data_IF_124421147279
#
_entry.id   IF_124421147279
#
_cell.length_a   1.000
_cell.length_b   1.000
_cell.length_c   1.000
_cell.angle_alpha   90.00
_cell.angle_beta   90.00
_cell.angle_gamma   90.00
#
_symmetry.space_group_name_H-M   'P 1'
#
loop_
_entity.id
_entity.type
_entity.pdbx_description
1 polymer ?
#
# COMPACT_ATOMS: atom_id res chain seq x y z
N UNK A 1 -17.07 -31.11 48.29
CA UNK A 1 -16.08 -30.99 47.86
C UNK A 1 -16.42 -31.56 46.53
N UNK A 2 -16.58 -30.41 45.57
CA UNK A 2 -16.02 -30.65 43.91
C UNK A 2 -17.22 -31.99 43.75
N UNK A 3 -18.31 -31.28 43.08
CA UNK A 3 -19.30 -30.96 41.66
C UNK A 3 -18.32 -31.58 40.55
N UNK A 4 -19.15 -31.48 39.62
CA UNK A 4 -18.80 -31.70 37.59
C UNK A 4 -18.10 -32.82 37.51
N UNK A 5 -19.22 -34.09 37.02
CA UNK A 5 -18.82 -34.47 35.28
C UNK A 5 -20.07 -35.36 35.32
N UNK A 6 -21.12 -34.22 35.00
CA UNK A 6 -22.66 -35.00 34.08
C UNK A 6 -22.52 -34.36 32.86
N UNK A 7 -22.72 -35.04 31.89
CA UNK A 7 -23.25 -34.39 30.52
C UNK A 7 -22.17 -33.65 29.80
N UNK A 8 -22.06 -34.28 28.12
CA UNK A 8 -22.53 -35.02 27.67
C UNK A 8 -22.21 -35.44 26.27
N UNK A 9 -22.28 -36.58 25.90
CA UNK A 9 -21.60 -36.61 24.17
C UNK A 9 -22.09 -35.62 23.75
N UNK A 10 -22.25 -34.99 22.54
CA UNK A 10 -22.55 -35.06 21.24
C UNK A 10 -22.22 -33.83 20.22
N UNK A 11 -21.55 -34.83 19.01
CA UNK A 11 -22.03 -34.18 17.63
C UNK A 11 -20.39 -33.54 17.11
N UNK A 12 -20.20 -34.87 16.48
CA UNK A 12 -19.41 -34.67 15.05
C UNK A 12 -20.32 -33.28 14.25
N UNK A 13 -19.05 -32.03 13.65
CA UNK A 13 -19.35 -31.27 12.90
C UNK A 13 -18.87 -31.27 11.82
N UNK A 14 -18.93 -32.09 10.61
CA UNK A 14 -18.46 -32.30 9.30
C UNK A 14 -18.46 -30.70 8.76
N UNK A 15 -17.61 -29.76 9.23
CA UNK A 15 -17.79 -28.11 8.84
C UNK A 15 -17.06 -27.49 8.71
N UNK A 16 -15.96 -27.92 9.71
CA UNK A 16 -15.01 -26.36 9.55
C UNK A 16 -13.67 -26.54 9.08
N UNK A 17 -13.26 -26.86 7.72
CA UNK A 17 -12.53 -26.97 6.75
C UNK A 17 -12.82 -25.83 5.69
N UNK A 18 -13.16 -25.21 5.66
CA UNK A 18 -13.54 -23.58 4.95
C UNK A 18 -13.06 -22.90 5.20
N UNK A 19 -11.90 -21.97 5.07
CA UNK A 19 -11.73 -20.14 5.47
C UNK A 19 -10.34 -20.39 5.74
N UNK A 20 -9.48 -21.34 6.15
CA UNK A 20 -7.93 -21.40 6.20
C UNK A 20 -7.23 -20.76 5.10
N UNK A 21 -7.17 -21.15 4.01
CA UNK A 21 -7.02 -20.39 2.93
C UNK A 21 -6.94 -19.16 2.13
N UNK A 22 -7.75 -18.06 2.73
CA UNK A 22 -8.14 -16.87 2.15
C UNK A 22 -7.17 -15.79 2.71
N UNK A 23 -7.31 -16.30 4.19
CA UNK A 23 -6.27 -15.29 4.72
C UNK A 23 -4.78 -15.49 4.93
N UNK A 24 -4.72 -16.50 4.59
CA UNK A 24 -2.94 -16.81 3.61
C UNK A 24 -2.48 -16.11 2.90
N UNK A 25 -3.60 -15.90 1.61
CA UNK A 25 -3.16 -15.67 0.26
C UNK A 25 -3.30 -14.00 0.41
N UNK A 26 -3.84 -13.70 1.27
CA UNK A 26 -4.28 -11.63 1.54
C UNK A 26 -2.65 -11.02 2.15
N UNK A 27 -2.39 -12.13 3.31
CA UNK A 27 -0.87 -11.75 3.91
C UNK A 27 0.23 -11.95 3.25
N UNK A 28 0.09 -12.83 2.36
CA UNK A 28 1.54 -13.27 1.52
C UNK A 28 1.83 -12.08 0.45
N UNK A 29 0.27 -11.72 -0.53
CA UNK A 29 0.02 -10.46 -1.07
C UNK A 29 0.56 -8.71 -0.28
N UNK A 30 0.03 -8.48 0.79
CA UNK A 30 0.67 -8.18 1.62
C UNK A 30 1.80 -7.41 1.72
N UNK A 31 2.48 -9.05 2.58
CA UNK A 31 4.22 -8.91 2.30
C UNK A 31 4.86 -8.63 1.09
N UNK A 32 4.51 -8.94 0.12
CA UNK A 32 5.13 -8.68 -1.47
C UNK A 32 4.98 -6.78 -1.62
N UNK A 33 3.88 -6.73 -1.37
CA UNK A 33 3.46 -4.71 -2.13
C UNK A 33 4.27 -4.31 -1.04
N UNK A 34 4.04 -4.63 0.48
CA UNK A 34 5.38 -3.93 1.04
C UNK A 34 6.74 -3.93 0.92
N UNK A 35 7.72 -5.29 0.86
CA UNK A 35 8.89 -5.21 -0.30
C UNK A 35 8.92 -4.60 -1.22
N UNK A 36 7.89 -4.70 -2.52
CA UNK A 36 8.45 -4.13 -3.88
C UNK A 36 8.26 -2.64 -3.11
N UNK A 37 7.61 -2.45 -2.50
CA UNK A 37 7.29 -0.83 -2.01
C UNK A 37 8.73 0.04 -1.63
N UNK A 38 9.40 -0.82 -0.36
CA UNK A 38 10.32 -0.79 0.05
C UNK A 38 11.74 -0.79 -0.92
N UNK A 39 11.56 -1.58 -1.76
CA UNK A 39 12.42 -1.57 -3.09
C UNK A 39 12.71 -0.10 -3.82
N UNK A 40 10.73 0.33 -4.46
CA UNK A 40 10.80 1.56 -4.94
C UNK A 40 11.47 2.79 -4.31
N UNK A 41 11.03 2.69 -2.67
CA UNK A 41 11.74 3.58 -1.94
C UNK A 41 13.08 3.77 -1.73
N UNK A 42 13.67 2.60 -1.59
CA UNK A 42 15.42 2.46 -2.09
C UNK A 42 16.06 2.70 -3.69
N UNK A 43 15.39 2.35 -4.41
CA UNK A 43 15.86 2.82 -5.98
C UNK A 43 15.56 4.57 -5.98
N UNK A 44 14.72 4.82 -5.67
CA UNK A 44 14.33 6.65 -5.73
C UNK A 44 15.73 6.63 -4.66
N UNK A 45 15.69 6.86 -3.72
CA UNK A 45 16.88 6.81 -2.72
C UNK A 45 18.23 7.11 -3.25
N UNK A 46 18.60 6.02 -4.11
CA UNK A 46 19.81 5.82 -4.79
C UNK A 46 19.42 6.66 -6.32
N UNK A 47 18.63 7.37 -6.47
CA UNK A 47 18.42 8.04 -7.80
C UNK A 47 18.15 7.28 -9.35
N UNK A 48 17.43 6.15 -9.13
CA UNK A 48 17.34 5.09 -9.50
C UNK A 48 16.28 5.63 -10.33
N UNK A 49 15.89 6.41 -11.04
CA UNK A 49 14.59 7.57 -11.59
C UNK A 49 13.66 6.41 -12.13
N UNK A 50 14.05 5.57 -13.33
CA UNK A 50 13.37 4.73 -13.62
C UNK A 50 12.95 3.44 -12.94
N UNK A 51 14.01 2.86 -12.42
CA UNK A 51 13.39 1.89 -11.82
C UNK A 51 12.32 2.34 -10.33
N UNK A 52 12.53 2.91 -10.11
CA UNK A 52 11.56 3.52 -9.13
C UNK A 52 10.49 3.89 -9.33
N UNK A 53 10.45 4.63 -10.88
CA UNK A 53 9.00 4.79 -11.41
C UNK A 53 8.03 3.23 -11.94
N UNK A 54 8.74 2.39 -12.59
CA UNK A 54 8.35 1.37 -13.26
C UNK A 54 7.85 0.72 -11.58
N UNK A 55 8.36 0.61 -10.61
CA UNK A 55 7.59 0.01 -9.18
C UNK A 55 6.83 0.58 -9.05
N UNK A 56 6.84 1.78 -8.43
CA UNK A 56 5.46 2.68 -8.02
C UNK A 56 4.32 2.46 -9.12
N UNK A 57 4.59 2.41 -10.62
CA UNK A 57 3.26 2.38 -11.33
C UNK A 57 2.55 0.92 -11.33
N UNK A 58 3.85 0.11 -11.03
CA UNK A 58 3.40 -1.32 -10.73
C UNK A 58 2.29 -1.41 -9.48
N UNK A 59 2.79 -0.64 -8.58
CA UNK A 59 2.20 -0.58 -7.26
C UNK A 59 1.26 -0.37 -7.41
N UNK A 60 0.58 0.87 -7.94
CA UNK A 60 -0.29 1.82 -8.57
C UNK A 60 -1.80 1.12 -8.84
N UNK A 61 -1.17 0.03 -9.85
CA UNK A 61 -1.97 -1.01 -10.64
C UNK A 61 -2.31 -2.37 -9.62
N UNK A 62 -1.50 -2.07 -8.62
CA UNK A 62 -1.73 -3.48 -7.78
C UNK A 62 -2.96 -3.09 -6.88
N UNK A 63 -2.52 -1.94 -5.99
CA UNK A 63 -3.28 -1.06 -4.84
C UNK A 63 -3.58 -0.05 -5.21
N UNK A 64 -4.58 0.50 -5.85
CA UNK A 64 -5.12 1.84 -6.32
C UNK A 64 -5.34 2.85 -5.59
N UNK A 65 -5.40 2.00 -4.11
CA UNK A 65 -6.25 2.87 -3.05
C UNK A 65 -5.05 2.93 -1.81
N UNK A 66 -3.67 2.76 -2.38
CA UNK A 66 -2.60 2.46 -1.26
C UNK A 66 -2.39 4.15 -2.02
N UNK A 67 -1.59 5.54 -0.83
CA UNK A 67 -1.43 6.48 -1.61
C UNK A 67 0.10 6.79 -1.44
N UNK A 68 1.07 5.53 -1.37
CA UNK A 68 2.69 6.02 -0.89
C UNK A 68 2.75 5.65 -2.40
N UNK A 69 2.60 4.86 -3.26
CA UNK A 69 3.18 4.83 -4.87
C UNK A 69 2.69 5.87 -4.89
N UNK A 70 2.26 6.91 -5.27
CA UNK A 70 1.48 8.21 -5.89
C UNK A 70 2.36 9.25 -5.42
N UNK A 71 2.67 8.85 -3.94
CA UNK A 71 3.38 10.29 -3.23
C UNK A 71 4.34 10.38 -4.27
N UNK A 72 5.34 8.67 -3.69
CA UNK A 72 7.02 8.91 -3.94
C UNK A 72 6.83 9.19 -5.97
N UNK A 73 5.83 8.49 -6.54
CA UNK A 73 5.71 9.01 -7.76
C UNK A 73 5.50 10.23 -8.20
N UNK A 74 4.60 11.25 -7.33
CA UNK A 74 4.95 12.71 -7.55
C UNK A 74 6.46 12.89 -7.31
N UNK A 75 6.72 12.50 -6.43
CA UNK A 75 8.09 12.74 -5.59
C UNK A 75 9.32 13.46 -7.49
N UNK A 76 9.31 11.67 -8.61
CA UNK A 76 9.96 12.06 -9.28
C UNK A 76 10.29 13.22 -9.94
N UNK A 77 9.45 13.90 -10.79
CA UNK A 77 9.56 14.88 -11.56
C UNK A 77 9.96 16.09 -10.86
N UNK A 78 9.39 16.17 -9.41
CA UNK A 78 10.07 17.52 -8.23
C UNK A 78 11.76 17.33 -8.78
N UNK A 79 12.09 16.15 -7.90
CA UNK A 79 13.89 16.40 -8.54
C UNK A 79 14.10 17.01 -9.90
N UNK A 80 13.66 16.77 -10.88
CA UNK A 80 13.84 17.25 -12.75
C UNK A 80 14.15 18.97 -12.26
N UNK A 81 12.61 18.93 -11.55
CA UNK A 81 12.40 20.99 -11.61
C UNK A 81 13.42 21.19 -10.65
N UNK A 82 13.32 20.91 -9.79
CA UNK A 82 14.17 21.30 -8.76
C UNK A 82 15.54 21.53 -8.59
N UNK A 83 16.30 20.69 -9.27
CA UNK A 83 17.78 20.78 -9.46
C UNK A 83 18.14 20.14 -10.70
N UNK A 84 17.59 20.09 -11.72
CA UNK A 84 17.99 19.88 -13.47
C UNK A 84 17.11 20.77 -14.04
N UNK A 85 17.55 22.30 -13.78
CA UNK A 85 17.32 23.44 -15.02
C UNK A 85 15.76 24.22 -14.92
N UNK A 86 15.22 23.58 -13.47
CA UNK A 86 13.24 24.82 -13.75
C UNK A 86 12.85 24.76 -14.12
N UNK A 87 12.55 22.93 -15.36
CA UNK A 87 11.77 23.08 -16.01
C UNK A 87 10.38 22.63 -15.82
N UNK A 88 9.86 23.91 -16.39
CA UNK A 88 8.48 24.05 -16.32
C UNK A 88 6.98 22.79 -16.33
N UNK A 89 7.63 21.97 -17.48
CA UNK A 89 7.08 20.70 -17.56
C UNK A 89 7.26 19.45 -16.24
N UNK A 90 7.93 19.77 -15.98
CA UNK A 90 8.28 19.23 -14.86
C UNK A 90 7.69 19.33 -13.22
N UNK A 91 7.65 20.76 -13.14
CA UNK A 91 7.00 21.27 -12.22
C UNK A 91 5.17 20.78 -12.40
N UNK A 92 4.68 21.13 -13.74
CA UNK A 92 3.24 20.72 -14.12
C UNK A 92 3.00 19.20 -13.62
N UNK A 93 4.06 18.74 -14.23
CA UNK A 93 3.83 17.08 -13.35
C UNK A 93 4.22 16.93 -12.31
N UNK A 94 4.65 17.32 -11.60
CA UNK A 94 4.80 17.13 -9.98
C UNK A 94 3.71 17.82 -9.73
N UNK A 95 2.66 18.73 -9.59
CA UNK A 95 1.35 19.56 -9.67
C UNK A 95 0.16 18.42 -9.78
N UNK A 96 0.36 17.42 -10.70
CA UNK A 96 -0.77 16.89 -11.29
C UNK A 96 -0.39 15.49 -10.48
N UNK A 97 0.11 15.01 -10.37
CA UNK A 97 0.69 13.68 -9.60
C UNK A 97 0.67 14.11 -7.76
N UNK A 98 0.79 15.25 -7.63
CA UNK A 98 0.62 15.65 -6.50
C UNK A 98 -0.79 15.60 -5.77
N UNK A 99 -1.66 16.84 -7.11
CA UNK A 99 -3.08 16.31 -6.79
C UNK A 99 -3.31 14.57 -6.73
N UNK A 100 -3.11 14.07 -7.71
CA UNK A 100 -3.66 12.48 -7.54
C UNK A 100 -3.07 11.83 -6.21
N UNK A 101 -1.82 11.72 -5.64
CA UNK A 101 -1.52 11.24 -4.23
C UNK A 101 -2.53 11.28 -3.08
N UNK A 102 -2.73 13.18 -3.19
CA UNK A 102 -3.69 13.77 -2.22
C UNK A 102 -5.79 13.06 -2.37
N UNK A 103 -5.59 13.12 -3.70
CA UNK A 103 -6.91 12.59 -3.97
C UNK A 103 -7.10 10.81 -3.31
N UNK A 104 -6.52 10.18 -3.71
CA UNK A 104 -6.19 8.42 -2.67
C UNK A 104 -5.82 8.87 -2.01
N UNK A 105 -5.30 9.45 -1.05
CA UNK A 105 -4.97 9.68 0.39
C UNK A 105 -6.19 10.13 1.27
N UNK A 106 -6.87 11.47 0.57
CA UNK A 106 -8.14 11.99 1.08
C UNK A 106 -9.46 10.10 1.09
N UNK A 107 -8.99 9.67 0.15
CA UNK A 107 -9.99 8.75 -0.08
C UNK A 107 -9.60 7.52 0.91
N UNK A 108 -8.80 7.05 1.16
CA UNK A 108 -8.04 6.34 2.15
C UNK A 108 -8.65 6.50 3.66
N UNK A 109 -8.13 7.67 3.79
CA UNK A 109 -8.80 8.39 5.42
C UNK A 109 -10.10 8.62 5.60
N UNK A 110 -10.87 8.52 4.36
CA UNK A 110 -12.79 8.51 4.86
C UNK A 110 -12.53 7.03 4.83
N UNK A 111 -11.99 6.05 4.45
CA UNK A 111 -12.62 4.61 4.68
C UNK A 111 -11.50 4.08 5.90
N UNK A 112 -10.66 4.42 6.52
CA UNK A 112 -9.62 4.13 7.73
C UNK A 112 -9.32 5.26 8.60
N UNK A 113 -10.77 6.50 9.18
CA UNK A 113 -10.53 7.37 9.77
C UNK A 113 -9.03 7.07 10.92
N UNK A 114 -9.01 5.88 11.80
CA UNK A 114 -7.94 5.44 12.59
C UNK A 114 -6.76 5.73 12.38
N UNK A 115 -6.36 5.33 10.84
CA UNK A 115 -5.22 5.25 9.83
C UNK A 115 -4.27 6.96 9.80
N UNK A 116 -3.63 6.56 10.99
CA UNK A 116 -2.78 8.12 11.00
C UNK A 116 -1.32 8.14 10.12
N UNK A 117 -1.04 6.70 9.91
CA UNK A 117 0.04 6.98 9.23
C UNK A 117 0.27 7.41 7.92
N UNK A 118 -1.16 7.81 7.43
CA UNK A 118 -1.36 8.63 5.89
C UNK A 118 -1.81 10.03 6.33
N UNK A 119 -0.49 10.85 6.50
CA UNK A 119 -0.11 11.92 6.29
C UNK A 119 0.37 12.43 5.40
N UNK A 120 -0.33 13.27 4.01
CA UNK A 120 0.32 13.43 2.57
C UNK A 120 0.36 14.80 2.66
#
# INVERSE_FOLDING_TARGET
MFLTAVFTILMVLPGAFHEAGSEKGDREKHTEFEQQLNSGIAAFYRTEWEEARSIFQALQKQRDEDPRPYFFEAMLPFWKYFFADECPEAAHHFLQKSEKAIEVGKKRMKSTPEDTTTVL
#
